data_IF_947475402800
#
_entry.id   IF_947475402800
#
_cell.length_a   1.000
_cell.length_b   1.000
_cell.length_c   1.000
_cell.angle_alpha   90.00
_cell.angle_beta   90.00
_cell.angle_gamma   90.00
#
_symmetry.space_group_name_H-M   'P 1'
#
loop_
_entity.id
_entity.type
_entity.pdbx_description
1 polymer ?
#
# COMPACT_ATOMS: atom_id res chain seq x y z
N UNK A 1 19.33 38.43 1.40
CA UNK A 1 19.24 37.44 2.41
C UNK A 1 17.80 36.60 2.20
N UNK A 2 18.17 35.41 1.53
CA UNK A 2 16.84 34.44 1.32
C UNK A 2 15.77 34.12 2.38
N UNK A 3 14.93 34.42 2.64
CA UNK A 3 13.60 34.47 3.27
C UNK A 3 13.87 32.70 3.03
N UNK A 4 13.93 32.05 3.69
CA UNK A 4 13.63 30.14 4.13
C UNK A 4 12.48 30.39 4.22
N UNK A 5 11.87 29.68 3.23
CA UNK A 5 10.71 28.99 3.25
C UNK A 5 10.31 28.63 4.84
N UNK A 6 9.11 29.28 5.69
CA UNK A 6 9.24 28.58 7.22
C UNK A 6 8.64 26.97 6.67
N UNK A 7 7.95 26.62 6.18
CA UNK A 7 7.98 25.18 5.78
C UNK A 7 9.11 24.41 5.33
N UNK A 8 9.99 24.84 4.89
CA UNK A 8 11.32 23.92 4.49
C UNK A 8 12.31 23.98 5.80
N UNK A 9 12.38 25.34 6.90
CA UNK A 9 13.06 25.44 7.99
C UNK A 9 12.57 24.26 8.96
N UNK A 10 11.06 24.04 9.06
CA UNK A 10 10.65 23.14 10.08
C UNK A 10 10.82 21.69 9.58
N UNK A 11 10.98 21.28 8.50
CA UNK A 11 10.53 20.13 8.11
C UNK A 11 12.81 19.53 8.43
N UNK A 12 13.58 20.55 8.01
CA UNK A 12 15.13 20.59 8.15
C UNK A 12 15.09 20.38 9.67
N UNK A 13 14.27 21.22 10.46
CA UNK A 13 14.28 20.78 12.16
C UNK A 13 13.58 19.91 12.63
N UNK A 14 12.67 19.43 11.94
CA UNK A 14 12.07 17.79 12.34
C UNK A 14 13.01 16.79 12.22
N UNK A 15 13.10 16.70 10.78
CA UNK A 15 14.45 15.63 10.36
C UNK A 15 15.76 15.59 10.50
N UNK A 16 16.56 16.94 11.44
CA UNK A 16 17.81 17.07 12.12
C UNK A 16 17.69 16.73 13.32
N UNK A 17 16.30 16.35 14.07
CA UNK A 17 15.81 16.10 15.79
C UNK A 17 15.71 14.66 15.61
N UNK A 18 14.88 13.87 14.36
CA UNK A 18 14.84 12.27 14.04
C UNK A 18 15.65 12.35 13.79
N UNK A 19 16.86 12.32 12.69
CA UNK A 19 18.46 11.63 13.06
C UNK A 19 18.86 12.12 13.93
N UNK A 20 18.75 12.58 15.05
CA UNK A 20 19.44 12.57 15.89
C UNK A 20 18.82 11.20 17.00
N UNK A 21 17.56 11.14 17.32
CA UNK A 21 16.83 10.45 17.77
C UNK A 21 16.83 8.62 17.53
N UNK A 22 16.43 8.82 16.34
CA UNK A 22 16.33 7.53 15.70
C UNK A 22 16.78 7.67 14.20
N UNK A 23 18.25 7.43 13.79
CA UNK A 23 19.22 7.81 12.55
C UNK A 23 18.41 6.84 11.80
N UNK A 24 18.36 5.66 11.76
CA UNK A 24 18.05 4.60 10.75
C UNK A 24 16.17 5.29 10.26
N UNK A 25 15.31 5.77 11.28
CA UNK A 25 14.23 5.95 10.66
C UNK A 25 14.44 7.48 9.80
N UNK A 26 15.30 8.25 10.29
CA UNK A 26 15.31 9.67 9.58
C UNK A 26 15.91 9.02 7.65
N UNK A 27 16.66 8.34 7.99
CA UNK A 27 17.19 7.88 6.82
C UNK A 27 16.41 7.14 5.91
N UNK A 28 15.84 6.24 6.09
CA UNK A 28 14.18 5.88 5.39
C UNK A 28 13.45 6.69 5.43
N UNK A 29 12.71 6.99 5.97
CA UNK A 29 12.29 8.76 5.79
C UNK A 29 12.25 9.32 4.39
N UNK A 30 13.99 10.06 4.59
CA UNK A 30 14.11 10.61 3.27
C UNK A 30 14.05 10.03 1.96
N UNK A 31 14.34 8.77 2.25
CA UNK A 31 14.45 7.69 0.75
C UNK A 31 13.18 7.99 -0.38
N UNK A 32 13.47 7.53 -1.44
CA UNK A 32 12.61 7.82 -2.32
C UNK A 32 11.03 7.26 -2.02
N UNK A 33 10.00 8.32 -2.11
CA UNK A 33 8.59 8.11 -1.93
C UNK A 33 8.09 8.36 -3.01
N UNK A 34 6.84 8.08 -3.30
CA UNK A 34 6.33 8.32 -4.68
C UNK A 34 4.53 8.75 -3.58
N UNK A 35 3.83 10.31 -3.34
CA UNK A 35 2.84 10.67 -2.92
C UNK A 35 2.04 10.84 -3.69
N UNK A 36 2.17 10.46 -5.08
CA UNK A 36 0.42 10.75 -5.60
C UNK A 36 -1.03 10.50 -5.48
N UNK A 37 -0.92 9.65 -4.49
CA UNK A 37 -2.36 9.07 -3.66
C UNK A 37 -2.65 10.31 -2.40
N UNK A 38 -1.55 11.25 -2.42
CA UNK A 38 -2.11 12.59 -1.31
C UNK A 38 -2.59 13.54 -2.50
N UNK A 39 -3.95 14.25 -2.41
CA UNK A 39 -4.11 15.11 -3.06
C UNK A 39 -4.56 16.55 -2.09
N UNK A 40 -4.49 17.51 -2.40
CA UNK A 40 -5.12 18.69 -1.33
C UNK A 40 -6.42 19.00 -2.30
N UNK A 41 -7.29 19.05 -1.04
CA UNK A 41 -8.50 19.92 -1.13
C UNK A 41 -9.02 21.08 -1.54
N UNK A 42 -10.04 21.34 -2.19
CA UNK A 42 -10.26 22.35 -2.28
C UNK A 42 -10.29 23.20 -0.68
N UNK A 43 -10.56 22.76 0.11
CA UNK A 43 -10.76 23.31 1.28
C UNK A 43 -9.14 23.29 2.12
N UNK A 44 -7.93 22.96 1.32
CA UNK A 44 -6.48 22.74 1.70
C UNK A 44 -6.33 21.38 2.26
N UNK A 45 -6.89 20.96 2.91
CA UNK A 45 -7.41 19.75 3.29
C UNK A 45 -6.19 18.31 3.14
N UNK A 46 -5.86 17.75 3.20
CA UNK A 46 -5.21 16.49 2.51
C UNK A 46 -6.01 15.04 2.69
N UNK A 47 -6.42 14.50 1.11
CA UNK A 47 -7.41 14.12 0.74
C UNK A 47 -6.47 12.67 0.55
N UNK A 48 -6.73 11.46 1.17
CA UNK A 48 -6.20 10.44 0.76
C UNK A 48 -6.76 9.48 -0.92
N UNK A 49 -6.27 9.34 -2.01
CA UNK A 49 -6.88 8.63 -2.92
C UNK A 49 -6.83 7.12 -2.89
N UNK A 50 -7.81 6.36 -2.53
CA UNK A 50 -8.19 4.91 -2.33
C UNK A 50 -9.07 4.83 -3.59
N UNK A 51 -8.88 3.78 -4.81
CA UNK A 51 -9.10 3.40 -5.71
C UNK A 51 -9.68 4.74 -6.38
N UNK A 52 -11.05 4.67 -6.55
CA UNK A 52 -11.77 5.96 -7.44
C UNK A 52 -12.18 6.89 -6.64
N UNK A 53 -12.18 6.62 -4.93
CA UNK A 53 -12.49 7.63 -3.93
C UNK A 53 -11.52 8.65 -3.28
N UNK A 54 -11.83 9.99 -3.31
CA UNK A 54 -10.85 10.44 -2.44
C UNK A 54 -11.74 10.95 -1.21
N UNK A 55 -10.88 10.15 0.10
CA UNK A 55 -11.51 10.46 1.50
C UNK A 55 -10.58 11.30 2.09
N UNK A 56 -11.38 11.99 3.24
CA UNK A 56 -10.23 12.85 3.87
C UNK A 56 -9.59 12.20 5.22
N UNK A 57 -8.27 12.72 5.09
CA UNK A 57 -7.93 12.66 6.65
C UNK A 57 -7.62 13.29 7.87
N UNK A 58 -8.27 14.63 7.02
CA UNK A 58 -8.70 15.26 8.14
C UNK A 58 -9.96 15.02 9.37
N UNK A 59 -10.16 14.37 11.01
CA UNK A 59 -11.27 13.88 11.60
C UNK A 59 -12.18 15.37 11.80
N UNK A 60 -13.42 14.83 11.97
CA UNK A 60 -14.03 15.75 12.59
C UNK A 60 -14.10 16.09 14.35
N UNK A 61 -14.30 16.69 14.81
CA UNK A 61 -13.87 17.68 15.96
C UNK A 61 -14.29 16.56 17.21
N UNK A 62 -15.73 16.03 17.20
CA UNK A 62 -16.16 14.80 17.55
C UNK A 62 -15.88 13.76 17.68
N UNK A 63 -15.39 13.17 16.28
CA UNK A 63 -14.48 11.72 16.08
C UNK A 63 -13.36 12.20 17.32
N UNK A 64 -12.29 13.23 16.92
CA UNK A 64 -10.68 13.49 17.58
C UNK A 64 -10.99 13.69 19.16
N UNK A 65 -11.96 14.10 19.60
CA UNK A 65 -12.71 13.84 21.25
C UNK A 65 -12.86 12.25 21.58
N UNK A 66 -13.15 11.61 21.21
CA UNK A 66 -13.69 10.19 21.53
C UNK A 66 -12.59 9.66 21.03
N UNK A 67 -11.60 9.82 20.34
CA UNK A 67 -9.91 9.04 20.20
C UNK A 67 -9.48 9.07 22.08
N UNK A 68 -9.60 10.07 22.74
CA UNK A 68 -8.92 10.46 24.34
C UNK A 68 -9.75 10.06 25.05
N UNK A 69 -10.80 9.87 25.06
CA UNK A 69 -11.95 9.27 26.10
C UNK A 69 -11.56 8.64 27.52
N UNK A 70 -10.63 7.46 26.93
CA UNK A 70 -10.15 6.19 27.95
C UNK A 70 -8.64 6.56 27.69
N UNK A 71 -8.12 7.31 27.86
CA UNK A 71 -6.49 7.54 27.83
C UNK A 71 -6.26 7.55 29.23
N UNK A 72 -5.17 6.74 29.65
CA UNK A 72 -4.84 6.32 31.01
C UNK A 72 -3.42 7.09 30.89
N UNK A 73 -2.67 7.94 32.33
CA UNK A 73 -2.13 9.03 32.06
C UNK A 73 -0.83 8.22 32.59
N UNK A 74 0.32 8.24 32.07
CA UNK A 74 1.58 7.62 32.35
C UNK A 74 1.66 6.20 31.27
N UNK A 75 0.55 5.73 30.61
CA UNK A 75 0.79 4.93 29.17
C UNK A 75 1.61 5.16 28.24
N UNK A 76 2.12 4.85 27.88
CA UNK A 76 2.86 5.42 25.94
C UNK A 76 1.63 4.90 25.53
N UNK A 77 1.12 5.62 24.57
CA UNK A 77 0.49 6.09 23.77
C UNK A 77 0.67 5.36 22.07
N UNK A 78 0.54 4.51 21.43
CA UNK A 78 0.45 3.91 20.06
C UNK A 78 -0.57 4.72 19.62
N UNK A 79 0.41 5.92 18.29
CA UNK A 79 -0.66 6.50 17.21
C UNK A 79 -0.81 5.74 15.61
N UNK A 80 -1.87 4.92 16.13
CA UNK A 80 -1.97 3.56 14.33
C UNK A 80 -2.73 4.80 13.34
N UNK A 81 -1.57 4.99 12.67
CA UNK A 81 -2.27 5.89 11.10
C UNK A 81 -1.54 7.36 11.34
N UNK A 82 -1.00 7.82 10.65
CA UNK A 82 -0.57 9.50 10.68
C UNK A 82 -1.20 10.42 9.70
N UNK A 83 -2.77 10.17 9.52
CA UNK A 83 -3.42 10.98 8.84
C UNK A 83 -4.20 12.40 9.04
N UNK A 84 -4.34 12.33 10.39
CA UNK A 84 -4.37 14.13 11.04
C UNK A 84 -3.54 14.32 12.13
N UNK A 85 -2.24 14.94 11.31
CA UNK A 85 -1.69 15.93 12.25
C UNK A 85 -2.19 16.29 13.63
N UNK A 86 -2.91 16.83 13.58
CA UNK A 86 -3.77 17.46 14.85
C UNK A 86 -3.92 16.21 16.22
N UNK A 87 -4.13 15.20 15.36
CA UNK A 87 -4.20 14.28 16.85
C UNK A 87 -2.73 13.82 17.48
N UNK A 88 -1.65 13.96 16.70
CA UNK A 88 -0.43 13.53 17.23
C UNK A 88 -0.20 15.03 17.81
N UNK A 89 -0.42 16.07 17.69
CA UNK A 89 -0.42 17.39 18.46
C UNK A 89 -0.74 17.60 19.36
N UNK A 90 -2.28 16.95 19.79
CA UNK A 90 -2.86 17.22 21.03
C UNK A 90 -2.58 15.63 22.30
N UNK A 91 -2.16 14.63 21.47
CA UNK A 91 -1.17 13.54 22.60
C UNK A 91 0.05 14.71 23.05
N UNK A 92 0.80 14.92 22.41
CA UNK A 92 1.96 15.84 22.77
C UNK A 92 1.80 17.11 23.78
N UNK A 93 0.78 17.69 23.61
CA UNK A 93 0.45 18.83 24.31
C UNK A 93 -0.37 18.45 25.44
N UNK A 94 -0.92 17.10 25.83
CA UNK A 94 -1.55 16.50 26.69
C UNK A 94 0.02 16.17 27.69
N UNK A 95 1.19 15.60 27.29
CA UNK A 95 2.37 15.44 27.59
C UNK A 95 2.00 13.68 28.10
N UNK A 96 1.27 13.00 26.58
CA UNK A 96 1.87 11.29 26.40
C UNK A 96 3.09 11.29 25.77
N UNK A 97 3.84 10.34 26.20
CA UNK A 97 4.68 9.65 25.07
C UNK A 97 4.17 9.02 23.85
N UNK A 98 4.38 9.23 23.01
CA UNK A 98 3.89 8.53 21.68
C UNK A 98 4.86 8.06 20.86
N UNK A 99 4.09 6.52 20.13
CA UNK A 99 5.16 5.80 19.58
C UNK A 99 3.54 5.75 18.33
N UNK A 100 4.53 7.39 17.25
CA UNK A 100 3.36 7.14 15.70
C UNK A 100 4.06 6.21 15.09
N UNK A 101 3.21 5.58 14.38
CA UNK A 101 3.18 4.77 13.27
C UNK A 101 2.53 5.00 12.08
N UNK A 102 2.92 4.51 11.00
CA UNK A 102 2.19 4.57 9.58
C UNK A 102 2.79 3.77 8.55
N UNK A 103 1.74 3.05 7.76
CA UNK A 103 2.46 2.26 6.46
C UNK A 103 3.29 2.80 5.71
N UNK A 104 2.31 4.25 5.63
CA UNK A 104 2.66 5.19 4.55
C UNK A 104 3.47 5.97 4.62
N UNK A 105 4.91 6.00 4.21
CA UNK A 105 5.94 7.15 4.65
C UNK A 105 5.40 8.66 3.57
N UNK A 106 4.97 8.89 2.71
CA UNK A 106 4.13 10.18 2.60
C UNK A 106 3.75 10.35 3.62
N UNK A 107 2.83 9.63 4.19
CA UNK A 107 1.74 10.09 5.05
C UNK A 107 2.19 10.58 6.95
N UNK A 108 3.40 10.20 6.91
CA UNK A 108 4.86 10.77 8.02
C UNK A 108 5.25 11.72 7.84
N UNK A 109 5.90 11.82 6.17
CA UNK A 109 6.43 13.06 5.88
C UNK A 109 5.25 14.18 5.91
N UNK A 110 4.40 14.04 5.45
CA UNK A 110 2.96 15.12 5.46
C UNK A 110 2.66 15.70 7.21
N UNK A 111 2.66 14.73 7.80
CA UNK A 111 2.82 15.17 9.70
C UNK A 111 4.01 15.98 9.67
N UNK A 112 5.19 15.81 9.37
CA UNK A 112 6.78 16.32 9.17
C UNK A 112 6.32 17.96 8.64
N UNK A 113 5.55 17.98 7.38
CA UNK A 113 5.83 18.94 6.81
C UNK A 113 4.77 19.91 7.92
N UNK A 114 3.43 19.62 8.12
CA UNK A 114 2.11 20.22 8.79
C UNK A 114 2.56 20.75 9.80
N UNK A 115 3.65 19.99 11.43
CA UNK A 115 3.48 20.01 12.54
C UNK A 115 4.86 20.39 12.84
N UNK A 116 5.14 20.98 14.01
CA UNK A 116 6.68 20.95 14.66
C UNK A 116 6.99 19.55 16.14
N UNK A 117 7.45 19.23 15.55
CA UNK A 117 7.46 17.99 16.77
C UNK A 117 9.17 18.04 17.22
N UNK A 118 10.24 18.34 16.93
CA UNK A 118 11.38 18.12 17.03
C UNK A 118 11.72 18.31 18.16
N UNK A 119 11.20 18.73 19.23
CA UNK A 119 11.30 19.23 20.32
C UNK A 119 10.53 17.87 20.85
N UNK A 120 9.50 17.10 20.78
CA UNK A 120 9.12 16.04 21.07
C UNK A 120 9.61 15.00 20.73
N UNK A 121 10.51 14.99 20.08
CA UNK A 121 11.98 14.04 19.49
C UNK A 121 12.95 13.91 20.13
N UNK A 122 13.35 15.20 20.36
CA UNK A 122 14.63 15.60 21.25
C UNK A 122 14.57 15.04 22.65
N UNK A 123 13.16 15.50 23.47
CA UNK A 123 12.87 15.04 24.63
C UNK A 123 12.33 13.18 24.69
N UNK A 124 12.51 12.84 23.49
CA UNK A 124 12.15 11.43 23.62
C UNK A 124 10.65 10.81 23.74
N UNK A 125 9.76 11.84 23.84
CA UNK A 125 7.95 11.97 23.94
C UNK A 125 7.65 11.66 22.49
N UNK A 126 8.25 11.59 21.14
CA UNK A 126 8.07 11.21 20.31
C UNK A 126 9.11 10.20 19.70
N UNK A 127 8.06 8.96 19.20
CA UNK A 127 8.80 7.74 18.38
C UNK A 127 8.22 7.83 17.22
N UNK A 128 9.05 7.44 16.22
CA UNK A 128 8.48 6.89 15.54
C UNK A 128 8.49 5.92 14.24
N UNK A 129 7.63 5.46 14.28
CA UNK A 129 7.95 4.14 12.84
C UNK A 129 7.07 3.91 12.17
N UNK A 130 7.77 3.05 10.80
CA UNK A 130 7.56 3.07 9.42
C UNK A 130 7.12 2.06 8.69
N UNK A 131 6.38 1.28 8.55
CA UNK A 131 5.64 0.31 7.48
C UNK A 131 5.92 -1.12 8.52
N UNK A 132 7.17 -2.31 8.48
CA UNK A 132 6.96 -3.10 8.75
C UNK A 132 7.54 -2.77 10.55
N UNK A 133 8.16 -1.82 11.09
CA UNK A 133 8.43 -1.48 11.73
C UNK A 133 7.06 -2.11 13.05
N UNK A 134 5.87 -1.94 12.72
CA UNK A 134 4.67 -2.13 13.30
C UNK A 134 5.00 -3.54 13.68
N UNK A 135 5.68 -4.46 13.97
CA UNK A 135 6.38 -6.04 14.34
C UNK A 135 6.90 -5.37 15.54
N UNK A 136 7.98 -4.47 15.64
CA UNK A 136 8.22 -4.12 17.05
C UNK A 136 6.81 -3.90 18.07
N UNK A 137 6.20 -3.09 17.23
CA UNK A 137 5.22 -2.59 18.90
C UNK A 137 4.18 -4.03 18.81
N UNK A 138 3.90 -4.35 18.11
CA UNK A 138 3.53 -6.01 18.26
C UNK A 138 3.79 -6.85 19.84
N UNK A 139 5.15 -6.80 20.00
CA UNK A 139 6.15 -7.87 20.76
C UNK A 139 5.23 -6.78 22.41
N UNK A 140 5.27 -5.77 22.22
CA UNK A 140 4.70 -4.99 23.58
C UNK A 140 3.24 -4.23 23.55
N UNK A 141 2.60 -4.49 22.57
CA UNK A 141 1.39 -4.09 22.10
C UNK A 141 0.10 -4.08 23.71
N UNK A 142 0.49 -4.59 24.70
CA UNK A 142 -0.24 -5.37 25.99
C UNK A 142 0.82 -4.12 26.66
N UNK A 143 1.39 -3.16 26.48
CA UNK A 143 2.04 -2.10 27.16
C UNK A 143 1.52 -1.14 26.92
N UNK A 144 0.72 -0.69 25.78
CA UNK A 144 0.65 0.09 24.88
C UNK A 144 -1.16 0.72 25.01
N UNK A 145 -1.52 2.10 24.73
CA UNK A 145 -2.55 2.22 24.71
C UNK A 145 -3.31 2.44 23.22
N UNK A 146 -3.87 2.14 22.36
CA UNK A 146 -4.00 2.26 21.10
C UNK A 146 -4.88 3.46 20.84
N UNK A 147 -4.19 4.42 19.86
CA UNK A 147 -5.49 5.68 19.53
C UNK A 147 -4.93 4.99 18.19
N UNK A 148 -6.14 5.18 17.50
CA UNK A 148 -6.00 4.49 16.09
C UNK A 148 -7.05 5.20 14.96
N UNK A 149 -6.62 6.41 13.63
CA UNK A 149 -7.13 6.71 12.85
C UNK A 149 -8.29 5.91 12.08
N UNK A 150 -9.73 6.41 12.43
CA UNK A 150 -10.81 5.34 11.93
C UNK A 150 -10.87 5.12 10.37
N UNK A 151 -10.15 5.69 9.68
CA UNK A 151 -10.13 5.55 8.71
C UNK A 151 -9.08 5.03 7.84
N UNK A 152 -7.74 5.04 8.40
CA UNK A 152 -6.54 4.31 8.43
C UNK A 152 -6.84 2.83 8.70
N UNK A 153 -7.22 2.61 9.85
CA UNK A 153 -7.34 1.34 10.50
C UNK A 153 -7.95 0.48 9.64
N UNK A 154 -9.00 0.76 9.21
CA UNK A 154 -9.88 0.33 8.43
C UNK A 154 -9.35 -0.14 7.14
N UNK A 155 -8.65 0.92 6.50
CA UNK A 155 -8.07 0.62 5.43
C UNK A 155 -6.63 -0.09 5.14
N UNK A 156 -6.12 -0.45 6.86
CA UNK A 156 -5.10 -1.39 7.01
C UNK A 156 -5.56 -2.58 7.58
N UNK A 157 -6.32 -3.10 7.15
CA UNK A 157 -7.33 -4.47 7.80
C UNK A 157 -6.18 -5.25 7.86
N UNK A 158 -4.79 -5.37 7.71
CA UNK A 158 -4.05 -6.66 7.29
C UNK A 158 -3.58 -6.09 8.99
N UNK A 159 -2.68 -4.86 8.76
CA UNK A 159 -2.05 -4.83 10.47
C UNK A 159 -3.26 -4.31 11.42
N UNK A 160 -4.41 -3.77 11.39
CA UNK A 160 -5.58 -4.30 12.26
C UNK A 160 -5.41 -5.43 13.24
N UNK A 161 -5.50 -6.40 11.74
CA UNK A 161 -5.90 -7.96 12.93
C UNK A 161 -4.71 -8.45 13.47
N UNK A 162 -3.21 -7.88 12.87
CA UNK A 162 -2.33 -8.44 13.74
C UNK A 162 -2.05 -7.65 15.07
N UNK A 163 -2.78 -6.25 15.21
CA UNK A 163 -2.94 -5.72 16.26
C UNK A 163 -3.71 -6.50 17.34
N UNK A 164 -5.23 -6.79 16.63
CA UNK A 164 -6.20 -7.17 17.62
C UNK A 164 -5.67 -8.83 17.70
N UNK A 165 -5.18 -9.60 17.15
CA UNK A 165 -5.03 -10.84 17.16
C UNK A 165 -4.01 -11.52 17.42
N UNK A 166 -2.33 -10.35 17.28
CA UNK A 166 -1.67 -10.23 17.38
C UNK A 166 -0.30 -11.30 16.31
N UNK A 167 0.94 -11.22 16.08
CA UNK A 167 1.65 -11.85 15.28
C UNK A 167 1.85 -13.15 14.93
N UNK A 168 1.02 -14.15 13.97
CA UNK A 168 1.62 -15.62 14.19
C UNK A 168 2.93 -15.59 13.96
N UNK A 169 3.77 -16.84 14.06
CA UNK A 169 5.16 -17.26 13.89
C UNK A 169 5.55 -17.07 13.07
N UNK A 170 4.90 -17.67 11.73
CA UNK A 170 4.99 -17.44 10.26
C UNK A 170 4.41 -15.87 9.81
N UNK A 171 4.80 -15.60 8.88
CA UNK A 171 4.46 -14.48 8.15
C UNK A 171 4.46 -14.49 6.39
N UNK A 172 3.88 -13.99 5.90
CA UNK A 172 3.60 -14.07 4.55
C UNK A 172 3.72 -12.54 4.00
N UNK A 173 4.59 -12.17 3.35
CA UNK A 173 4.35 -10.59 2.47
C UNK A 173 3.45 -10.58 1.24
N UNK A 174 2.61 -9.46 1.34
CA UNK A 174 1.71 -9.67 0.36
C UNK A 174 1.92 -8.32 -0.44
N UNK A 175 2.56 -8.24 -1.98
CA UNK A 175 2.35 -7.04 -2.53
C UNK A 175 0.97 -6.69 -2.63
N UNK A 176 0.63 -5.44 -2.57
CA UNK A 176 -0.28 -4.17 -2.41
C UNK A 176 -0.25 -3.38 -4.05
N UNK A 177 -1.64 -2.93 -4.13
CA UNK A 177 -2.27 -2.82 -5.51
C UNK A 177 -2.71 -3.46 -6.20
N UNK A 178 -3.11 -4.43 -6.31
CA UNK A 178 -3.96 -5.35 -7.10
C UNK A 178 -5.22 -5.58 -6.83
N UNK A 179 -5.80 -6.53 -7.41
CA UNK A 179 -7.28 -7.35 -7.29
C UNK A 179 -7.18 -8.53 -6.30
N UNK A 180 -8.24 -8.42 -5.52
CA UNK A 180 -7.98 -9.82 -5.02
C UNK A 180 -7.14 -10.00 -3.70
N UNK A 181 -6.49 -9.05 -3.42
CA UNK A 181 -5.16 -8.55 -2.62
C UNK A 181 -6.37 -9.26 -0.97
N UNK A 182 -7.47 -8.26 -0.95
CA UNK A 182 -7.78 -9.11 0.37
C UNK A 182 -8.60 -10.31 0.63
N UNK A 183 -9.12 -10.83 -0.57
CA UNK A 183 -9.70 -12.35 -0.79
C UNK A 183 -8.48 -13.10 -0.45
N UNK A 184 -7.29 -13.03 -1.15
CA UNK A 184 -6.07 -13.77 -0.66
C UNK A 184 -5.26 -13.56 0.50
N UNK A 185 -5.23 -12.39 0.99
CA UNK A 185 -4.71 -12.07 2.47
C UNK A 185 -5.57 -13.05 3.72
N UNK A 186 -7.33 -12.97 3.31
CA UNK A 186 -8.13 -14.08 3.88
C UNK A 186 -7.83 -15.53 4.00
N UNK A 187 -7.41 -15.95 2.77
CA UNK A 187 -7.19 -16.91 2.60
C UNK A 187 -5.74 -17.47 3.43
N UNK A 188 -5.02 -16.42 3.18
CA UNK A 188 -3.23 -16.63 3.85
C UNK A 188 -3.47 -16.78 5.15
N UNK A 189 -4.51 -16.29 5.93
CA UNK A 189 -4.73 -16.23 7.47
C UNK A 189 -5.65 -17.02 7.38
N UNK A 190 -6.75 -17.74 6.81
CA UNK A 190 -7.18 -19.06 7.43
C UNK A 190 -5.81 -20.09 7.17
N UNK A 191 -5.13 -20.36 6.17
CA UNK A 191 -3.66 -21.14 6.52
C UNK A 191 -2.82 -20.75 7.59
N UNK A 192 -3.39 -20.26 8.73
CA UNK A 192 -2.42 -19.29 10.13
C UNK A 192 -1.23 -18.72 10.11
N UNK A 193 -1.10 -17.99 9.08
CA UNK A 193 -0.33 -16.90 8.68
C UNK A 193 -0.22 -15.46 8.74
N UNK A 194 0.51 -14.93 9.27
CA UNK A 194 0.02 -13.74 9.53
C UNK A 194 0.85 -13.00 8.04
N UNK A 195 -0.42 -11.46 7.50
CA UNK A 195 -0.10 -11.42 6.21
C UNK A 195 0.49 -9.47 6.56
N UNK A 196 1.53 -9.15 5.92
CA UNK A 196 1.73 -7.82 6.15
C UNK A 196 2.29 -7.23 4.54
N UNK A 197 1.58 -6.33 4.10
CA UNK A 197 1.01 -5.48 2.99
C UNK A 197 2.65 -5.30 2.83
N UNK A 198 3.32 -5.49 1.75
CA UNK A 198 4.13 -4.87 1.03
C UNK A 198 4.44 -4.07 0.12
N UNK A 199 4.68 -2.63 0.03
CA UNK A 199 4.68 -2.00 -1.11
C UNK A 199 5.53 -1.83 -2.16
N UNK A 200 5.65 -2.04 -3.09
CA UNK A 200 6.70 -2.58 -4.54
C UNK A 200 6.87 -0.96 -5.27
N UNK A 201 5.63 -0.30 -5.72
CA UNK A 201 5.85 0.66 -6.31
C UNK A 201 5.79 2.44 -5.84
N UNK A 202 5.49 2.33 -4.73
CA UNK A 202 5.73 3.52 -4.10
C UNK A 202 6.73 3.97 -3.31
N UNK A 203 7.43 2.95 -2.84
CA UNK A 203 8.89 3.05 -2.44
C UNK A 203 10.15 3.01 -2.61
N UNK A 204 11.37 3.38 -2.27
CA UNK A 204 12.36 2.98 -3.25
C UNK A 204 12.97 1.46 -2.32
N UNK A 205 13.85 1.06 -3.79
CA UNK A 205 14.50 -0.63 -3.40
C UNK A 205 14.91 -0.48 -1.68
N UNK A 206 15.61 0.13 -1.22
CA UNK A 206 15.85 -0.09 -0.11
C UNK A 206 15.03 -0.16 1.78
N UNK A 207 13.92 0.65 1.03
CA UNK A 207 12.62 0.15 2.18
C UNK A 207 12.11 -1.14 1.84
N UNK A 208 12.45 -1.73 0.55
CA UNK A 208 11.70 -2.51 0.34
C UNK A 208 12.60 -3.95 0.72
N UNK A 209 13.78 -3.65 0.48
CA UNK A 209 14.88 -4.22 1.62
C UNK A 209 14.54 -4.83 2.66
N UNK A 210 14.28 -3.36 3.75
CA UNK A 210 14.23 -3.57 4.98
C UNK A 210 13.56 -3.96 5.30
N UNK A 211 12.17 -3.91 4.63
CA UNK A 211 10.65 -4.49 5.30
C UNK A 211 11.03 -6.40 4.97
N UNK A 212 11.04 -6.77 3.72
CA UNK A 212 11.47 -8.32 3.71
C UNK A 212 12.42 -8.71 4.71
N UNK A 213 13.87 -7.89 5.12
CA UNK A 213 14.52 -8.63 5.67
C UNK A 213 14.03 -8.66 7.21
N UNK A 214 13.47 -7.43 7.81
CA UNK A 214 12.71 -7.45 9.03
C UNK A 214 11.72 -7.85 8.97
N UNK A 215 10.76 -8.41 7.90
CA UNK A 215 9.30 -9.41 7.83
C UNK A 215 9.99 -10.80 8.28
N UNK A 216 11.11 -10.90 7.51
CA UNK A 216 11.80 -12.63 7.51
C UNK A 216 10.35 -13.73 7.27
N UNK A 217 9.19 -13.01 5.97
CA UNK A 217 8.60 -13.35 5.43
C UNK A 217 8.83 -15.20 4.79
N UNK A 218 7.65 -16.29 5.06
CA UNK A 218 8.16 -17.67 4.60
C UNK A 218 8.06 -17.48 3.24
N UNK A 219 7.33 -16.06 2.44
CA UNK A 219 6.62 -16.71 1.18
C UNK A 219 6.18 -15.05 0.43
N UNK A 220 6.84 -14.35 -0.29
CA UNK A 220 6.42 -13.02 -1.22
C UNK A 220 4.83 -13.50 -1.78
N UNK A 221 4.45 -13.18 -1.88
CA UNK A 221 3.30 -13.12 -2.87
C UNK A 221 2.26 -11.69 -3.04
N UNK A 222 2.53 -11.69 -4.88
CA UNK A 222 1.81 -10.92 -5.67
C UNK A 222 1.03 -11.26 -6.18
N UNK A 223 0.10 -9.99 -7.16
CA UNK A 223 -1.32 -9.96 -7.57
C UNK A 223 -0.59 -9.92 -8.85
N UNK A 224 -0.63 -10.30 -10.37
CA UNK A 224 0.25 -10.08 -11.28
C UNK A 224 1.72 -9.77 -11.11
N UNK A 225 2.75 -9.98 -12.19
CA UNK A 225 4.19 -10.17 -11.83
C UNK A 225 4.98 -9.01 -11.84
N UNK A 226 5.39 -7.93 -11.12
CA UNK A 226 5.94 -7.18 -10.82
C UNK A 226 7.59 -6.95 -11.40
N UNK A 227 8.35 -6.29 -11.88
CA UNK A 227 9.09 -6.32 -12.28
C UNK A 227 10.24 -6.38 -11.54
N UNK A 228 10.97 -7.31 -11.38
CA UNK A 228 11.96 -7.23 -10.48
C UNK A 228 11.57 -7.93 -9.19
N UNK A 229 10.97 -8.94 -9.09
CA UNK A 229 10.27 -9.14 -7.98
C UNK A 229 11.11 -10.58 -7.83
N UNK A 230 12.09 -11.07 -8.98
CA UNK A 230 12.39 -12.37 -9.09
C UNK A 230 13.92 -12.04 -8.26
N UNK A 231 14.31 -10.79 -8.40
CA UNK A 231 15.82 -10.13 -7.70
C UNK A 231 15.54 -10.04 -6.54
N UNK A 232 14.58 -9.95 -6.20
CA UNK A 232 13.98 -9.34 -4.12
C UNK A 232 14.25 -10.90 -3.63
N UNK A 233 13.35 -11.80 -4.21
CA UNK A 233 13.56 -12.90 -3.70
C UNK A 233 14.74 -13.95 -4.10
N UNK A 234 15.42 -14.16 -4.63
CA UNK A 234 16.89 -14.68 -4.63
C UNK A 234 17.90 -13.54 -3.74
N UNK A 235 17.73 -12.11 -3.78
CA UNK A 235 18.34 -11.28 -2.81
C UNK A 235 18.27 -12.21 -1.09
N UNK A 236 17.01 -12.36 -0.82
CA UNK A 236 16.49 -12.02 0.71
C UNK A 236 16.40 -14.16 1.03
N UNK A 237 17.28 -14.78 -0.36
CA UNK A 237 16.42 -16.35 -0.23
C UNK A 237 15.09 -17.04 0.22
N UNK A 238 14.58 -15.68 -0.60
CA UNK A 238 12.28 -15.97 0.02
C UNK A 238 11.89 -16.21 -1.11
N UNK A 239 11.06 -17.84 -1.62
CA UNK A 239 10.35 -17.81 -2.37
C UNK A 239 9.13 -16.63 -2.73
N UNK A 240 8.90 -16.75 -4.21
CA UNK A 240 8.35 -15.61 -4.65
C UNK A 240 7.28 -16.09 -5.49
N UNK A 241 6.00 -15.75 -5.05
CA UNK A 241 4.94 -16.40 -6.07
C UNK A 241 3.84 -15.29 -6.86
N UNK A 242 3.48 -15.10 -7.61
CA UNK A 242 2.93 -14.20 -8.54
C UNK A 242 1.44 -15.00 -8.58
N UNK A 243 0.98 -14.38 -8.91
CA UNK A 243 -0.32 -15.13 -9.69
C UNK A 243 -1.19 -13.91 -10.34
N UNK A 244 -0.76 -14.18 -11.42
CA UNK A 244 -1.37 -13.34 -12.81
C UNK A 244 -2.77 -13.65 -13.30
N UNK A 245 -3.86 -12.33 -12.81
CA UNK A 245 -5.02 -12.63 -12.85
C UNK A 245 -5.72 -11.19 -14.03
N UNK A 246 -4.98 -10.15 -14.21
CA UNK A 246 -5.39 -9.45 -15.53
C UNK A 246 -4.33 -9.92 -15.84
N UNK A 247 -4.82 -9.70 -17.34
CA UNK A 247 -3.46 -9.87 -18.39
C UNK A 247 -3.08 -8.81 -18.67
N UNK A 248 -1.56 -8.71 -18.75
CA UNK A 248 -0.99 -7.55 -19.23
C UNK A 248 -1.31 -7.70 -21.02
N UNK A 249 -1.71 -6.28 -20.86
CA UNK A 249 -2.72 -6.16 -22.61
C UNK A 249 -1.24 -5.67 -23.06
N UNK A 250 -0.41 -6.06 -22.45
CA UNK A 250 0.68 -5.72 -22.96
C UNK A 250 1.82 -7.42 -23.31
N UNK A 251 3.21 -7.04 -24.04
CA UNK A 251 3.84 -8.09 -24.51
C UNK A 251 4.37 -9.01 -22.63
N UNK A 252 4.35 -10.15 -23.11
CA UNK A 252 4.95 -10.99 -21.78
C UNK A 252 6.58 -10.29 -21.75
N UNK A 253 6.89 -9.40 -20.28
CA UNK A 253 8.06 -9.29 -20.07
C UNK A 253 9.30 -10.52 -19.99
N UNK A 254 10.07 -10.14 -20.81
CA UNK A 254 11.45 -11.05 -20.02
C UNK A 254 11.78 -10.95 -18.76
N UNK A 255 12.45 -11.97 -18.43
CA UNK A 255 12.70 -12.70 -17.12
C UNK A 255 14.20 -11.46 -16.74
N UNK A 256 14.29 -10.72 -16.10
CA UNK A 256 15.62 -9.74 -15.95
C UNK A 256 16.87 -10.64 -14.71
N UNK A 257 16.58 -11.75 -14.36
CA UNK A 257 18.00 -12.18 -13.45
C UNK A 257 17.04 -13.76 -13.41
N UNK A 258 17.69 -14.47 -12.52
CA UNK A 258 17.47 -15.45 -12.10
C UNK A 258 15.89 -15.52 -11.46
N UNK A 259 15.30 -16.62 -12.52
CA UNK A 259 14.04 -17.51 -11.41
C UNK A 259 13.79 -18.39 -10.42
N UNK A 260 15.15 -18.76 -9.77
CA UNK A 260 14.71 -19.60 -9.53
C UNK A 260 14.16 -19.59 -7.72
N UNK A 261 13.70 -18.51 -7.42
CA UNK A 261 12.70 -18.31 -6.15
C UNK A 261 11.15 -18.11 -6.44
N UNK A 262 11.28 -17.91 -8.30
CA UNK A 262 9.88 -17.26 -8.27
C UNK A 262 9.24 -18.04 -8.85
N UNK A 263 7.73 -18.33 -8.80
CA UNK A 263 6.90 -19.28 -9.10
C UNK A 263 5.89 -18.50 -9.66
N UNK A 264 5.55 -18.57 -11.12
CA UNK A 264 4.37 -17.87 -11.96
C UNK A 264 3.45 -18.48 -12.18
N UNK A 265 2.11 -18.41 -11.95
CA UNK A 265 1.24 -18.84 -11.91
C UNK A 265 0.17 -17.77 -12.83
N UNK A 266 -0.27 -18.35 -14.01
CA UNK A 266 -1.23 -17.80 -14.81
C UNK A 266 -2.46 -18.70 -14.99
N UNK A 267 -3.50 -17.67 -15.25
CA UNK A 267 -5.05 -18.03 -15.55
C UNK A 267 -5.02 -18.74 -17.26
N UNK A 268 -3.91 -18.30 -18.05
CA UNK A 268 -3.99 -18.37 -18.88
C UNK A 268 -3.27 -19.90 -19.33
N UNK A 269 -3.65 -21.36 -19.88
CA UNK A 269 -3.00 -22.26 -20.28
C UNK A 269 -2.28 -22.04 -21.54
N UNK A 270 -2.62 -21.28 -22.62
CA UNK A 270 -1.42 -21.24 -23.56
C UNK A 270 -0.66 -20.24 -23.27
N UNK A 271 -0.42 -19.38 -21.98
CA UNK A 271 0.63 -19.07 -21.83
C UNK A 271 1.96 -19.26 -21.18
N UNK A 272 1.10 -20.64 -20.73
CA UNK A 272 2.72 -21.22 -19.91
C UNK A 272 4.13 -21.37 -20.72
N UNK A 273 3.85 -21.82 -21.72
CA UNK A 273 4.94 -22.16 -22.70
C UNK A 273 5.71 -21.09 -23.16
N UNK A 274 4.81 -19.60 -23.61
CA UNK A 274 5.34 -17.89 -23.44
C UNK A 274 6.05 -17.64 -22.59
N UNK A 275 5.20 -17.58 -21.21
CA UNK A 275 6.34 -17.33 -19.95
C UNK A 275 7.49 -18.00 -19.92
N UNK A 276 7.24 -19.42 -20.16
CA UNK A 276 8.81 -20.21 -20.13
C UNK A 276 9.72 -19.66 -21.02
N UNK A 277 9.38 -19.09 -22.55
CA UNK A 277 10.12 -18.93 -23.90
C UNK A 277 10.93 -17.47 -23.05
N UNK A 278 10.04 -16.58 -22.48
CA UNK A 278 10.34 -15.47 -22.07
C UNK A 278 11.34 -15.92 -20.90
N UNK A 279 12.16 -16.43 -20.77
CA UNK A 279 12.66 -16.99 -18.99
C UNK A 279 12.67 -16.95 -17.65
N UNK A 280 11.13 -17.40 -17.54
CA UNK A 280 10.63 -17.95 -16.26
C UNK A 280 10.76 -19.32 -16.60
N UNK A 281 11.63 -19.80 -15.21
CA UNK A 281 11.89 -21.36 -15.02
C UNK A 281 10.65 -22.39 -14.26
N UNK A 282 9.73 -21.89 -13.44
CA UNK A 282 8.66 -22.22 -12.99
C UNK A 282 6.99 -21.47 -13.36
N UNK A 283 6.79 -21.87 -14.52
CA UNK A 283 5.14 -21.22 -14.69
C UNK A 283 4.09 -22.63 -14.83
N UNK A 284 3.00 -22.36 -14.04
CA UNK A 284 2.01 -23.16 -13.92
C UNK A 284 0.60 -22.63 -14.19
N UNK A 285 -0.17 -23.09 -14.88
CA UNK A 285 -1.52 -22.65 -15.13
C UNK A 285 -2.45 -22.85 -13.55
N UNK A 286 -2.93 -21.66 -13.25
CA UNK A 286 -4.12 -21.89 -12.36
C UNK A 286 -5.08 -20.97 -12.03
N UNK A 287 -6.42 -21.60 -12.80
CA UNK A 287 -7.48 -21.55 -12.95
C UNK A 287 -7.82 -19.83 -11.84
N UNK A 288 -8.34 -18.96 -12.63
CA UNK A 288 -9.20 -18.05 -11.55
C UNK A 288 -10.19 -18.83 -10.74
N UNK A 289 -10.29 -18.24 -9.23
CA UNK A 289 -11.39 -18.28 -8.48
C UNK A 289 -11.90 -17.44 -7.35
N UNK A 290 -13.07 -17.54 -7.33
CA UNK A 290 -13.57 -16.41 -6.23
C UNK A 290 -12.84 -17.01 -4.58
N UNK A 291 -12.73 -16.09 -3.68
CA UNK A 291 -13.04 -16.61 -2.66
C UNK A 291 -14.49 -17.42 -2.04
N UNK A 292 -14.29 -18.60 -1.47
CA UNK A 292 -15.34 -19.61 -1.43
C UNK A 292 -16.51 -19.78 -0.06
N UNK A 293 -15.34 -19.10 0.89
CA UNK A 293 -15.84 -18.55 2.10
C UNK A 293 -16.94 -17.68 2.22
N UNK A 294 -16.76 -16.02 1.00
CA UNK A 294 -17.05 -14.98 0.87
C UNK A 294 -18.24 -15.45 -0.20
N UNK A 295 -17.97 -15.93 -1.33
CA UNK A 295 -18.86 -16.20 -1.93
C UNK A 295 -20.22 -17.28 -1.88
N UNK A 296 -21.35 -16.47 -1.25
CA UNK A 296 -22.37 -16.96 -1.17
C UNK A 296 -23.53 -16.88 -2.16
N UNK A 297 -23.94 -17.67 -3.32
CA UNK A 297 -24.86 -17.37 -3.71
C UNK A 297 -26.01 -17.34 -2.89
N UNK A 298 -27.29 -15.93 -3.26
CA UNK A 298 -28.52 -16.56 -3.02
C UNK A 298 -29.30 -15.75 -3.97
N UNK A 299 -30.77 -16.35 -3.93
CA UNK A 299 -31.81 -16.16 -5.23
C UNK A 299 -32.04 -14.91 -4.57
N UNK A 300 -32.57 -13.86 -5.35
CA UNK A 300 -32.79 -12.70 -4.60
C UNK A 300 -34.34 -12.96 -4.57
N UNK A 301 -35.37 -12.46 -3.47
CA UNK A 301 -36.59 -12.74 -3.17
C UNK A 301 -37.56 -11.50 -2.85
N UNK A 302 -38.88 -11.04 -3.31
CA UNK A 302 -39.87 -10.25 -2.82
C UNK A 302 -39.10 -8.72 -3.24
N UNK A 303 -39.04 -7.68 -3.13
CA UNK A 303 -38.53 -6.68 -3.07
C UNK A 303 -37.00 -6.52 -3.57
N UNK A 304 -36.27 -7.31 -3.56
CA UNK A 304 -35.37 -7.60 -4.02
C UNK A 304 -34.79 -8.19 -5.69
N UNK A 305 -35.70 -8.77 -5.66
CA UNK A 305 -35.88 -9.26 -7.32
C UNK A 305 -36.52 -8.11 -7.83
N UNK A 306 -37.45 -7.74 -7.63
CA UNK A 306 -37.99 -6.67 -8.03
C UNK A 306 -36.96 -5.25 -8.60
N UNK A 307 -36.55 -4.87 -7.23
CA UNK A 307 -34.87 -4.20 -7.86
C UNK A 307 -33.49 -4.47 -8.13
N UNK A 308 -33.17 -5.30 -8.24
CA UNK A 308 -32.45 -5.94 -9.02
C UNK A 308 -32.17 -7.50 -9.39
N UNK A 309 -33.55 -8.04 -9.84
CA UNK A 309 -33.80 -9.39 -11.03
C UNK A 309 -33.79 -8.43 -12.75
N UNK A 310 -32.67 -9.09 -12.74
CA UNK A 310 -32.48 -8.95 -14.28
C UNK A 310 -31.90 -10.36 -15.22
N UNK A 311 -32.47 -10.36 -16.20
CA UNK A 311 -31.73 -11.32 -17.48
C UNK A 311 -30.51 -11.35 -17.45
N UNK A 312 -29.62 -10.15 -17.21
CA UNK A 312 -28.24 -10.21 -17.68
C UNK A 312 -27.88 -9.22 -17.00
N UNK A 313 -26.69 -9.41 -16.43
CA UNK A 313 -25.80 -7.96 -15.36
C UNK A 313 -24.65 -7.88 -16.03
N UNK A 314 -24.31 -7.14 -16.12
CA UNK A 314 -22.51 -6.73 -16.98
C UNK A 314 -22.30 -5.95 -15.80
N UNK A 315 -21.05 -6.47 -14.80
CA UNK A 315 -20.02 -5.79 -13.97
C UNK A 315 -19.00 -5.59 -14.07
N UNK A 316 -18.24 -4.26 -14.97
CA UNK A 316 -17.36 -4.38 -15.04
C UNK A 316 -17.07 -2.96 -15.60
N UNK A 317 -16.02 -2.10 -16.22
CA UNK A 317 -15.50 -1.33 -16.62
C UNK A 317 -15.62 -1.26 -18.45
N UNK A 318 -16.64 -0.47 -18.91
CA UNK A 318 -16.40 -0.58 -20.09
C UNK A 318 -15.18 -0.73 -20.97
N UNK A 319 -14.08 0.62 -20.37
CA UNK A 319 -12.61 0.51 -21.13
C UNK A 319 -13.09 1.05 -22.06
N UNK A 320 -13.96 2.08 -22.28
CA UNK A 320 -14.44 3.04 -23.58
C UNK A 320 -13.12 4.30 -23.47
N UNK A 321 -12.52 4.77 -22.25
CA UNK A 321 -11.88 5.89 -22.41
C UNK A 321 -10.55 5.04 -22.45
N UNK A 322 -10.41 4.25 -21.39
CA UNK A 322 -9.11 3.25 -21.90
C UNK A 322 -8.75 3.05 -22.95
N UNK A 323 -10.04 2.22 -24.06
CA UNK A 323 -9.93 2.11 -25.52
C UNK A 323 -9.35 3.33 -26.19
N UNK A 324 -10.36 4.43 -26.23
CA UNK A 324 -9.56 5.61 -26.73
C UNK A 324 -8.57 5.95 -26.35
N UNK A 325 -7.85 6.30 -25.59
CA UNK A 325 -6.80 6.29 -25.15
C UNK A 325 -5.44 5.68 -26.18
N UNK A 326 -5.48 4.52 -25.76
CA UNK A 326 -4.78 3.90 -26.54
C UNK A 326 -5.31 3.83 -28.59
N UNK A 327 -6.37 3.67 -28.47
CA UNK A 327 -6.60 4.64 -30.03
C UNK A 327 -5.74 5.64 -30.28
N UNK A 328 -5.82 6.39 -29.66
CA UNK A 328 -4.98 7.96 -29.34
C UNK A 328 -3.28 7.57 -29.50
N UNK A 329 -3.34 6.65 -28.84
CA UNK A 329 -1.78 6.84 -28.90
C UNK A 329 -1.05 6.45 -29.74
N UNK A 330 -1.93 5.04 -30.08
CA UNK A 330 -1.73 4.17 -31.60
C UNK A 330 -1.57 5.10 -32.91
N UNK A 331 -2.71 5.95 -32.88
CA UNK A 331 -2.32 6.97 -33.98
C UNK A 331 -1.25 7.54 -34.14
N UNK A 332 -0.83 8.41 -32.45
CA UNK A 332 0.05 9.22 -32.56
C UNK A 332 1.37 8.44 -33.19
N UNK A 333 1.80 6.93 -32.65
CA UNK A 333 2.94 6.63 -33.00
C UNK A 333 3.10 6.10 -34.29
N UNK A 334 1.87 5.27 -35.16
CA UNK A 334 1.41 5.04 -36.06
C UNK A 334 1.96 6.01 -37.32
N UNK A 335 1.31 7.35 -37.14
CA UNK A 335 1.69 8.93 -37.69
C UNK A 335 3.12 9.24 -37.76
N UNK A 336 3.97 9.06 -36.61
CA UNK A 336 5.43 8.99 -36.53
C UNK A 336 6.27 8.13 -37.19
N UNK A 337 5.75 6.66 -37.41
CA UNK A 337 5.94 5.55 -38.43
C UNK A 337 6.23 5.84 -39.97
N UNK A 338 4.92 6.64 -40.39
CA UNK A 338 4.99 6.95 -41.68
C UNK A 338 5.05 8.54 -41.83
N UNK A 339 6.17 9.19 -41.04
CA UNK A 339 6.86 9.96 -41.43
C UNK A 339 6.28 11.46 -40.88
N UNK A 340 4.84 11.54 -40.45
CA UNK A 340 4.29 12.59 -39.63
C UNK A 340 3.13 12.90 -41.01
N UNK A 341 3.02 12.13 -41.99
CA UNK A 341 2.07 12.78 -42.99
C UNK A 341 0.88 12.81 -42.30
N UNK A 342 -0.34 13.67 -42.66
CA UNK A 342 -1.59 13.86 -42.30
C UNK A 342 -2.58 12.81 -42.75
N UNK A 343 -2.17 12.04 -44.04
CA UNK A 343 -2.66 10.94 -44.18
C UNK A 343 -2.74 9.78 -43.65
N UNK A 344 -1.31 10.10 -42.86
CA UNK A 344 -1.81 8.88 -41.72
C UNK A 344 -2.23 8.46 -41.06
N UNK A 345 -3.33 9.38 -40.31
CA UNK A 345 -4.22 9.44 -39.33
C UNK A 345 -5.58 8.43 -39.60
N UNK A 346 -5.97 8.86 -40.59
CA UNK A 346 -7.15 7.94 -41.38
C UNK A 346 -6.55 6.60 -42.24
N UNK A 347 -5.17 6.39 -42.26
CA UNK A 347 -4.77 5.14 -42.83
C UNK A 347 -4.88 3.57 -41.43
N UNK A 348 -4.86 5.09 -40.12
CA UNK A 348 -4.72 3.63 -38.72
C UNK A 348 -6.20 3.49 -38.19
N UNK A 349 -6.57 4.38 -38.93
CA UNK A 349 -8.76 4.24 -37.83
C UNK A 349 -8.91 3.01 -39.07
#
# INVERSE_FOLDING_TARGET
MSSTNPRQARIEANIGALAIAQRTVAERLCGPVVDTHLIQGQDGRVMLQHRTRSLPLALDEAIRAELFEDLEEGVEVFLFGAGDPRVLVELLEAGYSVTLWDRDLALIRNVFYAVEVHEALARGQLSVLMGVDFLDVLKRRDELQLVAHPLLFALYASEALLWEFGAPSKMVCLCTGGLFIDDVAEAIRDLGFGVLPLELRRVGVAEIDHSVRRAAPELILGINYVKGIEALGARHGVPVACWEIDPTTDRILLAQGTTEWLHLFTYRESQVEAFGAAGFERVTYLPLASNVSRRKPRIPLGEERERYGVSVAHVGSSMDAQARHFEASYLKAYRAWRGGTPEAESEGR
#
